data_IF_963471287036
#
_entry.id   IF_963471287036
#
_cell.length_a   1.000
_cell.length_b   1.000
_cell.length_c   1.000
_cell.angle_alpha   90.00
_cell.angle_beta   90.00
_cell.angle_gamma   90.00
#
_symmetry.space_group_name_H-M   'P 1'
#
loop_
_entity.id
_entity.type
_entity.pdbx_description
1 polymer ?
#
# COMPACT_ATOMS: atom_id res chain seq x y z
N UNK A 1 34.37 -80.63 -27.85
CA UNK A 1 34.95 -80.34 -26.89
C UNK A 1 33.76 -79.98 -25.77
N UNK A 2 33.54 -81.48 -24.45
CA UNK A 2 32.94 -81.42 -23.59
C UNK A 2 33.64 -80.54 -22.47
N UNK A 3 33.20 -79.91 -21.32
CA UNK A 3 32.34 -79.85 -20.06
C UNK A 3 32.82 -81.15 -19.45
N UNK A 4 33.46 -81.11 -18.46
CA UNK A 4 32.60 -81.61 -17.11
C UNK A 4 33.50 -81.87 -16.21
N UNK A 5 33.66 -81.11 -14.75
CA UNK A 5 34.10 -81.38 -13.15
C UNK A 5 34.65 -82.34 -12.85
N UNK A 6 35.64 -82.12 -11.67
CA UNK A 6 35.39 -82.62 -10.62
C UNK A 6 36.61 -82.29 -9.89
N UNK A 7 36.62 -82.56 -8.28
CA UNK A 7 36.01 -82.22 -7.68
C UNK A 7 36.70 -81.81 -5.95
N UNK A 8 36.03 -81.46 -4.95
CA UNK A 8 35.61 -81.88 -3.54
C UNK A 8 37.12 -81.80 -2.43
N UNK A 9 36.91 -80.81 -1.62
CA UNK A 9 37.08 -80.99 0.03
C UNK A 9 38.28 -80.82 0.59
N UNK A 10 38.39 -79.88 1.45
CA UNK A 10 37.90 -79.97 2.75
C UNK A 10 38.18 -78.60 3.56
N UNK A 11 37.14 -78.17 3.99
CA UNK A 11 37.09 -77.04 5.48
C UNK A 11 37.63 -78.12 7.09
N UNK A 12 37.93 -77.43 7.58
CA UNK A 12 37.29 -76.62 8.78
C UNK A 12 37.45 -75.66 9.75
N UNK A 13 36.47 -74.65 9.78
CA UNK A 13 36.35 -74.04 11.08
C UNK A 13 37.15 -72.54 11.95
N UNK A 14 36.43 -71.40 11.01
CA UNK A 14 36.43 -71.09 12.85
C UNK A 14 37.30 -69.97 13.16
N UNK A 15 37.03 -68.35 12.73
CA UNK A 15 36.92 -67.66 13.88
C UNK A 15 35.83 -66.05 13.02
N UNK A 16 34.80 -65.32 13.01
CA UNK A 16 34.60 -64.23 12.48
C UNK A 16 34.68 -63.34 13.74
N UNK A 17 35.81 -62.32 13.02
CA UNK A 17 36.55 -61.69 14.02
C UNK A 17 36.09 -60.10 13.34
N UNK A 18 35.20 -59.74 14.40
CA UNK A 18 34.61 -58.26 14.09
C UNK A 18 35.37 -57.08 13.58
N UNK A 19 34.88 -56.12 12.79
CA UNK A 19 35.40 -55.11 13.04
C UNK A 19 34.52 -53.90 13.54
N UNK A 20 35.66 -53.66 14.01
CA UNK A 20 35.27 -52.43 14.62
C UNK A 20 35.39 -50.96 14.04
N UNK A 21 34.86 -50.21 13.46
CA UNK A 21 34.76 -48.45 13.16
C UNK A 21 35.73 -48.18 13.44
N UNK A 22 36.56 -47.59 12.30
CA UNK A 22 37.43 -46.14 12.13
C UNK A 22 36.87 -44.83 12.27
N UNK A 23 36.79 -44.57 13.91
CA UNK A 23 36.20 -43.57 14.50
C UNK A 23 37.32 -42.21 13.42
N UNK A 24 36.33 -41.62 12.68
CA UNK A 24 36.78 -40.44 12.40
C UNK A 24 36.84 -39.28 13.42
N UNK A 25 37.91 -39.32 14.57
CA UNK A 25 38.18 -38.20 15.37
C UNK A 25 38.59 -36.99 15.12
N UNK A 26 37.85 -36.21 15.14
CA UNK A 26 37.58 -34.76 15.20
C UNK A 26 38.80 -34.35 16.39
N UNK A 27 39.83 -33.50 16.38
CA UNK A 27 40.89 -33.06 17.11
C UNK A 27 40.76 -32.78 18.56
N UNK A 28 38.94 -32.76 18.89
CA UNK A 28 38.78 -32.33 20.05
C UNK A 28 39.77 -32.86 21.47
N UNK A 29 40.38 -34.05 21.20
CA UNK A 29 40.83 -34.56 22.55
C UNK A 29 42.36 -33.28 23.14
N UNK A 30 42.46 -32.73 22.02
CA UNK A 30 43.17 -31.62 22.07
C UNK A 30 42.53 -30.37 23.01
N UNK A 31 41.19 -30.54 23.34
CA UNK A 31 40.63 -29.54 24.27
C UNK A 31 39.95 -30.35 25.14
N UNK A 32 39.86 -31.10 25.08
CA UNK A 32 39.02 -32.42 26.90
C UNK A 32 41.05 -32.37 27.44
N UNK A 33 41.90 -32.83 26.84
CA UNK A 33 43.19 -33.11 27.63
C UNK A 33 43.68 -31.65 28.41
N UNK A 34 43.56 -30.27 27.47
CA UNK A 34 43.33 -29.09 28.32
C UNK A 34 42.75 -28.97 29.38
N UNK A 35 41.19 -29.53 29.49
CA UNK A 35 40.22 -28.99 30.59
C UNK A 35 40.36 -29.79 31.82
N UNK A 36 41.25 -30.94 31.62
CA UNK A 36 41.63 -31.82 32.80
C UNK A 36 42.86 -31.39 33.19
N UNK A 37 43.62 -30.76 32.69
CA UNK A 37 44.67 -29.85 33.55
C UNK A 37 44.56 -28.70 33.72
N UNK A 38 43.23 -27.85 34.10
CA UNK A 38 43.58 -26.56 34.33
C UNK A 38 43.02 -26.27 35.76
N UNK A 39 44.13 -25.68 36.54
CA UNK A 39 44.09 -25.90 38.17
C UNK A 39 43.22 -24.04 38.06
N UNK A 40 42.29 -24.91 38.61
CA UNK A 40 40.72 -24.32 39.09
C UNK A 40 40.98 -22.32 40.34
N UNK A 41 42.05 -22.67 40.59
CA UNK A 41 43.01 -21.02 41.07
C UNK A 41 43.13 -19.93 40.10
N UNK A 42 43.47 -20.74 38.88
CA UNK A 42 43.93 -19.82 37.77
C UNK A 42 42.90 -18.95 36.93
N UNK A 43 41.38 -19.42 37.23
CA UNK A 43 40.24 -19.00 36.37
C UNK A 43 39.63 -17.55 37.41
N UNK A 44 40.10 -16.68 36.93
CA UNK A 44 39.50 -15.37 37.40
C UNK A 44 37.94 -15.03 37.44
N UNK A 45 37.42 -15.19 38.72
CA UNK A 45 36.08 -14.74 39.18
C UNK A 45 35.59 -13.34 38.30
N UNK A 46 34.13 -14.02 37.65
CA UNK A 46 33.77 -12.67 36.89
C UNK A 46 32.92 -12.68 38.54
N UNK A 47 33.61 -11.64 39.02
CA UNK A 47 32.39 -11.09 40.67
C UNK A 47 31.75 -9.52 40.07
N UNK A 48 30.06 -10.12 39.54
CA UNK A 48 29.28 -8.92 40.49
C UNK A 48 29.50 -8.21 41.21
N UNK A 49 29.45 -6.93 41.63
CA UNK A 49 28.48 -5.73 42.27
C UNK A 49 28.49 -4.63 42.16
N UNK A 50 27.29 -3.95 42.38
CA UNK A 50 27.32 -2.48 41.81
C UNK A 50 27.96 -1.83 42.43
N UNK A 51 27.27 -0.43 42.32
CA UNK A 51 27.84 0.97 42.97
C UNK A 51 29.35 1.24 43.29
N UNK A 52 29.98 2.18 42.69
CA UNK A 52 29.26 3.82 42.53
C UNK A 52 30.25 4.65 41.56
N UNK A 53 29.74 6.01 40.92
CA UNK A 53 30.29 6.74 40.44
C UNK A 53 31.29 7.10 40.02
N UNK A 54 31.79 7.04 38.51
CA UNK A 54 31.87 8.93 38.27
C UNK A 54 31.45 9.07 36.83
N UNK A 55 30.93 9.88 36.22
CA UNK A 55 29.88 10.18 34.92
C UNK A 55 30.35 9.69 33.75
N UNK A 56 29.72 9.40 32.75
CA UNK A 56 29.99 9.60 31.23
C UNK A 56 28.95 10.76 30.90
N UNK A 57 29.27 11.06 29.40
CA UNK A 57 28.89 12.07 28.62
C UNK A 57 27.60 11.79 28.35
N UNK A 58 26.74 12.96 28.28
CA UNK A 58 25.35 12.98 28.02
C UNK A 58 25.04 12.79 26.37
N UNK A 59 24.76 11.67 25.91
CA UNK A 59 23.62 11.34 24.16
C UNK A 59 22.20 11.72 25.04
N UNK A 60 21.38 12.31 24.81
CA UNK A 60 20.16 12.54 25.17
C UNK A 60 19.37 11.18 24.93
N UNK A 61 19.20 10.90 25.56
CA UNK A 61 18.00 9.42 25.32
C UNK A 61 16.48 10.51 25.77
N UNK A 62 15.91 10.57 24.85
CA UNK A 62 14.58 10.75 24.88
C UNK A 62 14.04 9.74 25.59
N UNK A 63 13.74 9.88 26.83
CA UNK A 63 12.57 8.87 27.34
C UNK A 63 11.33 8.91 26.74
N UNK A 64 10.78 8.13 26.38
CA UNK A 64 9.42 8.13 26.10
C UNK A 64 8.73 8.52 27.25
N UNK A 65 8.00 9.55 27.31
CA UNK A 65 6.90 10.14 28.53
C UNK A 65 5.94 9.16 28.19
N UNK A 66 5.43 8.55 29.22
CA UNK A 66 4.34 7.72 29.31
C UNK A 66 3.15 9.02 28.99
N UNK A 67 1.99 8.60 28.09
CA UNK A 67 1.27 9.17 27.02
C UNK A 67 0.58 9.87 28.58
N UNK A 68 0.15 10.56 28.82
CA UNK A 68 -0.75 11.10 29.50
C UNK A 68 -1.56 11.71 28.86
N UNK A 69 -2.42 10.89 28.77
CA UNK A 69 -3.77 11.90 28.33
C UNK A 69 -4.38 12.40 29.07
N UNK A 70 -3.64 13.91 29.13
CA UNK A 70 -4.33 15.26 29.27
C UNK A 70 -5.71 15.29 28.56
N UNK A 71 -6.75 14.82 29.11
CA UNK A 71 -7.91 15.31 28.01
C UNK A 71 -8.12 17.17 28.30
N UNK A 72 -7.41 17.03 27.14
CA UNK A 72 -7.62 18.54 27.08
C UNK A 72 -8.85 18.68 26.38
N UNK A 73 -9.79 19.34 26.51
CA UNK A 73 -11.43 19.56 26.04
C UNK A 73 -10.96 20.59 24.59
N UNK A 74 -10.06 19.53 23.68
CA UNK A 74 -10.04 20.39 22.04
C UNK A 74 -11.26 21.23 21.65
N UNK A 75 -11.00 22.46 21.79
CA UNK A 75 -12.22 23.39 21.39
C UNK A 75 -12.28 22.92 19.68
N UNK A 76 -13.01 22.38 19.34
CA UNK A 76 -13.29 22.45 17.81
C UNK A 76 -13.42 23.49 17.42
N UNK A 77 -12.97 24.16 16.45
CA UNK A 77 -13.53 25.23 15.59
C UNK A 77 -12.48 25.23 14.50
N UNK A 78 -13.64 24.22 13.52
CA UNK A 78 -13.24 24.11 11.94
C UNK A 78 -13.37 22.64 11.94
N UNK A 79 -13.89 22.16 10.74
CA UNK A 79 -13.95 21.02 10.68
C UNK A 79 -12.71 19.97 9.95
N UNK A 80 -11.97 20.03 11.92
CA UNK A 80 -10.84 19.00 11.26
C UNK A 80 -10.74 18.26 10.29
N UNK A 81 -10.26 17.74 8.53
CA UNK A 81 -9.81 16.54 7.92
C UNK A 81 -8.68 15.95 8.71
N UNK A 82 -9.05 14.82 8.85
CA UNK A 82 -8.30 13.69 9.08
C UNK A 82 -7.36 13.92 8.62
N UNK A 83 -6.18 14.39 9.10
CA UNK A 83 -4.96 14.44 8.09
C UNK A 83 -3.96 12.93 7.68
N UNK A 84 -4.28 11.74 8.68
CA UNK A 84 -3.88 10.57 8.63
C UNK A 84 -4.72 9.23 8.07
N UNK A 85 -4.29 8.32 7.83
CA UNK A 85 -5.00 7.03 7.74
C UNK A 85 -4.22 6.08 7.97
N UNK A 86 -5.12 4.65 8.07
CA UNK A 86 -4.26 3.49 8.62
C UNK A 86 -3.52 3.15 7.92
N UNK A 87 -2.05 2.23 7.80
CA UNK A 87 -1.93 1.54 6.92
C UNK A 87 -2.21 0.82 6.24
N UNK A 88 -1.98 0.64 4.92
CA UNK A 88 -2.72 -0.69 3.95
C UNK A 88 -1.87 -1.78 4.00
N UNK A 89 -0.39 -1.45 4.55
CA UNK A 89 0.42 -2.42 4.12
C UNK A 89 0.09 -3.32 5.24
N UNK A 90 -0.92 -3.03 6.46
CA UNK A 90 -0.89 -3.88 7.56
C UNK A 90 -2.08 -5.03 7.05
N UNK A 91 -2.90 -4.47 5.98
CA UNK A 91 -3.53 -4.93 5.49
C UNK A 91 -3.34 -6.20 4.01
N UNK A 92 -1.96 -6.17 4.09
CA UNK A 92 -1.51 -6.98 2.86
C UNK A 92 -1.29 -8.09 3.12
N UNK A 93 -1.64 -9.40 1.88
CA UNK A 93 -1.49 -10.63 2.20
C UNK A 93 0.06 -11.28 2.80
N UNK A 94 0.36 -12.04 4.14
CA UNK A 94 1.64 -12.53 4.01
C UNK A 94 2.62 -13.28 2.80
N UNK A 95 1.97 -13.38 1.62
CA UNK A 95 2.83 -14.15 0.75
C UNK A 95 3.48 -12.52 -0.07
N UNK A 96 3.36 -11.34 0.56
CA UNK A 96 3.80 -10.13 -0.15
C UNK A 96 5.56 -10.24 0.64
N UNK A 97 5.73 -11.43 1.55
CA UNK A 97 6.63 -11.31 1.95
C UNK A 97 8.06 -12.38 1.75
N UNK A 98 7.22 -13.34 0.60
CA UNK A 98 8.12 -13.97 0.10
C UNK A 98 8.55 -15.25 0.62
N UNK A 99 7.79 -15.79 1.76
CA UNK A 99 8.07 -16.88 2.32
C UNK A 99 8.29 -18.12 1.56
N UNK A 100 9.03 -18.89 2.53
CA UNK A 100 8.86 -20.44 2.10
C UNK A 100 7.77 -21.08 2.20
N UNK A 101 7.39 -21.74 1.16
CA UNK A 101 6.07 -22.73 1.43
C UNK A 101 5.65 -23.51 2.32
N UNK A 102 6.50 -24.03 3.08
CA UNK A 102 6.76 -24.34 4.50
C UNK A 102 6.16 -23.40 5.67
N UNK A 103 6.40 -22.22 5.76
CA UNK A 103 6.36 -21.29 6.37
C UNK A 103 5.20 -20.33 6.36
N UNK A 104 4.38 -20.29 4.73
CA UNK A 104 3.15 -20.28 4.75
C UNK A 104 2.04 -20.52 4.41
N UNK A 105 2.13 -22.21 4.66
CA UNK A 105 1.39 -23.04 5.04
C UNK A 105 1.13 -23.28 6.92
N UNK A 106 2.00 -22.93 7.17
CA UNK A 106 2.52 -22.87 8.54
C UNK A 106 1.61 -21.78 9.03
N UNK A 107 1.83 -20.61 8.49
CA UNK A 107 0.65 -19.52 9.34
C UNK A 107 -0.38 -19.64 8.45
N UNK A 108 -0.92 -19.83 7.58
CA UNK A 108 -2.19 -20.18 7.39
C UNK A 108 -2.95 -21.61 8.25
N UNK A 109 -2.25 -22.51 8.51
CA UNK A 109 -2.44 -23.63 9.42
C UNK A 109 -3.09 -22.58 10.95
N UNK A 110 -2.40 -21.84 11.37
CA UNK A 110 -2.53 -20.64 12.35
C UNK A 110 -3.47 -19.81 12.66
N UNK A 111 -3.91 -19.71 10.89
CA UNK A 111 -5.29 -18.64 10.83
C UNK A 111 -4.50 -17.08 10.32
N UNK A 112 -3.13 -17.06 10.31
CA UNK A 112 -2.90 -15.43 9.88
C UNK A 112 -2.35 -15.44 8.59
N UNK A 113 -3.06 -14.66 8.06
CA UNK A 113 -3.05 -14.15 6.81
C UNK A 113 -2.87 -12.72 6.40
N UNK A 114 -3.12 -12.01 6.80
CA UNK A 114 -2.52 -10.37 7.31
C UNK A 114 -1.31 -10.35 7.98
N UNK A 115 -0.23 -9.01 7.08
CA UNK A 115 0.77 -8.84 8.16
C UNK A 115 0.41 -7.80 9.31
N UNK A 116 -0.57 -7.30 9.46
CA UNK A 116 -1.48 -7.07 11.13
C UNK A 116 -1.39 -8.57 11.66
N UNK A 117 -1.70 -9.47 11.16
CA UNK A 117 -1.66 -10.47 12.38
C UNK A 117 -0.22 -10.97 12.98
N UNK A 118 1.22 -10.88 11.87
CA UNK A 118 2.38 -10.85 12.44
C UNK A 118 3.07 -9.63 13.35
N UNK A 119 1.97 -9.17 13.70
CA UNK A 119 2.67 -8.14 14.49
C UNK A 119 1.93 -8.20 15.71
N UNK A 120 1.11 -8.94 16.56
CA UNK A 120 0.59 -9.52 17.10
C UNK A 120 0.65 -10.31 18.29
N UNK A 121 2.37 -10.52 17.95
CA UNK A 121 2.91 -11.72 17.96
C UNK A 121 3.62 -12.20 19.42
N UNK A 122 3.37 -11.45 20.36
CA UNK A 122 3.65 -12.07 21.57
C UNK A 122 3.17 -13.48 22.28
N UNK A 123 2.69 -14.08 20.89
CA UNK A 123 1.54 -15.51 21.51
C UNK A 123 2.08 -16.46 19.95
N UNK A 124 3.15 -16.64 19.62
CA UNK A 124 3.68 -17.13 18.05
C UNK A 124 4.03 -18.62 19.29
N UNK A 125 4.15 -18.76 20.58
CA UNK A 125 4.63 -19.20 21.12
C UNK A 125 3.86 -20.67 21.35
N UNK A 126 2.72 -21.32 20.66
CA UNK A 126 2.06 -22.13 20.94
C UNK A 126 1.84 -22.98 19.78
N UNK A 127 2.89 -23.90 19.05
CA UNK A 127 3.05 -25.50 19.05
C UNK A 127 4.48 -25.59 18.23
N UNK A 128 5.24 -26.34 18.48
CA UNK A 128 6.22 -26.67 17.97
C UNK A 128 5.97 -28.42 16.80
N UNK A 129 5.56 -27.45 15.36
CA UNK A 129 5.40 -28.26 14.24
C UNK A 129 6.62 -28.64 14.04
N UNK A 130 6.91 -30.06 13.54
CA UNK A 130 7.71 -30.37 13.72
C UNK A 130 8.55 -30.36 12.10
N UNK A 131 9.61 -29.26 12.46
CA UNK A 131 10.06 -29.19 10.94
C UNK A 131 10.29 -27.48 10.92
N UNK A 132 9.58 -26.57 12.22
CA UNK A 132 9.84 -25.09 12.04
C UNK A 132 10.48 -25.07 13.55
N UNK A 133 11.95 -24.50 13.81
CA UNK A 133 12.85 -24.00 14.21
C UNK A 133 12.95 -22.49 14.21
N UNK A 134 13.77 -22.11 15.25
CA UNK A 134 13.81 -20.87 15.70
C UNK A 134 14.79 -20.26 14.46
N UNK A 135 15.47 -21.05 13.75
CA UNK A 135 15.54 -20.14 12.57
C UNK A 135 14.38 -19.54 11.57
N UNK A 136 13.70 -20.04 11.49
CA UNK A 136 12.15 -19.62 10.97
C UNK A 136 11.20 -18.36 11.43
N UNK A 137 11.41 -18.46 12.55
CA UNK A 137 10.85 -17.48 13.29
C UNK A 137 11.96 -15.97 13.32
N UNK A 138 13.29 -16.10 12.90
CA UNK A 138 14.45 -15.23 12.87
C UNK A 138 14.22 -14.70 11.56
N UNK A 139 13.33 -15.30 10.40
CA UNK A 139 13.36 -15.20 9.18
C UNK A 139 12.80 -14.69 9.25
N UNK A 140 11.46 -14.75 9.58
CA UNK A 140 9.58 -14.35 9.31
C UNK A 140 9.98 -12.90 10.33
N UNK A 141 10.72 -12.44 11.12
CA UNK A 141 11.58 -11.23 11.99
C UNK A 141 11.94 -10.08 11.05
N UNK A 142 12.65 -11.32 10.60
CA UNK A 142 13.51 -10.80 9.58
C UNK A 142 13.24 -10.02 8.62
N UNK A 143 12.52 -10.41 7.84
CA UNK A 143 11.45 -9.94 6.53
C UNK A 143 9.95 -9.25 7.12
N UNK A 144 9.67 -9.50 8.10
CA UNK A 144 8.65 -8.51 8.49
C UNK A 144 9.22 -7.43 9.06
N UNK A 145 10.55 -6.88 9.85
CA UNK A 145 11.03 -5.77 10.08
C UNK A 145 11.58 -5.32 8.39
N UNK A 146 12.04 -5.50 8.06
CA UNK A 146 12.38 -5.38 6.78
C UNK A 146 11.28 -4.79 6.29
N UNK A 147 10.72 -5.24 6.09
CA UNK A 147 9.45 -5.07 4.86
C UNK A 147 8.36 -3.49 5.65
N UNK A 148 8.35 -3.87 6.73
CA UNK A 148 8.41 -2.76 7.32
C UNK A 148 8.89 -1.74 7.96
N UNK A 149 10.21 -1.68 8.17
CA UNK A 149 11.12 -0.42 8.09
C UNK A 149 11.17 0.24 6.49
N UNK A 150 10.75 -0.76 6.10
CA UNK A 150 10.96 -0.06 4.31
C UNK A 150 9.92 1.16 4.33
N UNK A 151 8.64 1.11 5.09
CA UNK A 151 7.83 1.62 5.04
C UNK A 151 7.09 2.59 6.10
N UNK A 152 7.81 3.77 6.70
CA UNK A 152 7.90 4.08 7.61
C UNK A 152 6.69 4.74 8.39
N UNK A 153 6.53 4.77 9.43
CA UNK A 153 5.39 5.00 10.50
C UNK A 153 3.95 4.50 10.67
N UNK A 154 3.26 4.26 11.40
CA UNK A 154 1.60 4.31 11.30
C UNK A 154 0.66 4.23 10.71
N UNK A 155 1.14 6.06 10.48
CA UNK A 155 0.61 6.89 10.09
C UNK A 155 0.80 7.35 8.92
N UNK A 156 0.27 7.32 7.86
CA UNK A 156 0.86 7.94 6.44
C UNK A 156 0.13 9.49 5.96
N UNK A 157 1.03 10.14 5.54
CA UNK A 157 0.01 11.45 4.69
C UNK A 157 0.06 11.42 3.15
N UNK A 158 0.74 9.85 2.51
CA UNK A 158 0.16 9.07 1.41
C UNK A 158 -0.18 8.07 1.25
N UNK A 159 -0.78 7.41 0.10
CA UNK A 159 -1.44 6.61 -0.28
C UNK A 159 -0.25 5.76 -1.00
N UNK A 160 -0.27 4.49 -0.03
CA UNK A 160 0.35 3.31 -1.05
C UNK A 160 -0.86 2.55 -1.40
N UNK A 161 -0.87 3.09 -2.84
CA UNK A 161 -2.16 2.53 -3.48
C UNK A 161 -1.06 0.45 -4.38
N UNK A 162 0.05 0.82 -3.96
CA UNK A 162 0.60 -0.94 -4.52
C UNK A 162 0.09 -1.84 -3.28
N UNK A 163 -0.07 -1.49 -2.01
CA UNK A 163 -0.51 -1.81 -0.85
C UNK A 163 -1.97 -2.32 -0.89
N UNK A 164 -2.50 -1.30 -1.46
CA UNK A 164 -3.95 -1.28 -1.38
C UNK A 164 -4.19 -2.13 -2.20
N UNK A 165 -3.77 -2.28 -3.38
CA UNK A 165 -4.52 -2.97 -4.65
C UNK A 165 -3.53 -4.42 -3.93
N UNK A 166 -2.67 -4.80 -3.82
CA UNK A 166 -2.40 -5.95 -2.61
C UNK A 166 -3.22 -7.04 -1.88
N UNK A 167 -3.80 -5.99 -1.18
CA UNK A 167 -5.27 -6.28 -0.36
C UNK A 167 -6.36 -7.03 -1.23
N UNK A 168 -6.21 -6.54 -2.17
CA UNK A 168 -7.62 -6.59 -3.00
C UNK A 168 -7.15 -8.11 -3.43
N UNK A 169 -6.04 -7.68 -4.70
CA UNK A 169 -5.72 -9.45 -5.00
C UNK A 169 -5.16 -10.67 -4.55
N UNK A 170 -5.23 -10.29 -3.09
CA UNK A 170 -4.58 -11.32 -1.99
C UNK A 170 -4.83 -12.77 -1.91
N UNK A 171 -6.62 -13.08 -2.12
CA UNK A 171 -7.22 -14.14 -2.26
C UNK A 171 -7.18 -14.65 -3.20
N UNK A 172 -6.82 -14.82 -4.40
CA UNK A 172 -6.18 -14.67 -6.02
C UNK A 172 -5.25 -15.85 -6.04
N UNK A 173 -5.32 -16.95 -6.40
CA UNK A 173 -4.21 -17.82 -7.09
C UNK A 173 -3.59 -17.06 -7.69
N UNK A 174 -1.69 -17.45 -7.50
CA UNK A 174 -1.16 -16.15 -8.32
C UNK A 174 -0.84 -16.30 -9.52
N UNK A 175 -1.12 -17.78 -10.05
CA UNK A 175 -0.84 -17.55 -12.03
C UNK A 175 -2.59 -16.64 -12.30
N UNK A 176 -3.51 -17.07 -11.55
CA UNK A 176 -4.57 -15.43 -11.74
C UNK A 176 -4.78 -14.53 -11.39
N UNK A 177 -4.25 -13.68 -10.37
CA UNK A 177 -3.80 -12.50 -9.79
C UNK A 177 -2.39 -12.15 -10.91
N UNK A 178 -1.58 -12.70 -11.17
CA UNK A 178 -0.40 -12.58 -12.70
C UNK A 178 -0.65 -12.01 -13.70
N UNK A 179 -1.62 -12.83 -14.09
CA UNK A 179 -2.27 -12.73 -15.48
C UNK A 179 -3.59 -11.36 -15.94
N UNK A 180 -3.95 -11.56 -14.44
CA UNK A 180 -4.96 -10.11 -14.15
C UNK A 180 -4.35 -9.03 -14.04
N UNK A 181 -3.15 -8.75 -13.11
CA UNK A 181 -1.99 -8.01 -13.28
C UNK A 181 -1.46 -7.35 -14.55
N UNK A 182 -0.98 -8.39 -15.81
CA UNK A 182 -0.60 -8.31 -16.88
C UNK A 182 -1.55 -7.04 -17.72
N UNK A 183 -3.05 -7.30 -17.47
CA UNK A 183 -3.63 -6.45 -18.47
C UNK A 183 -3.74 -5.16 -18.30
N UNK A 184 -3.25 -4.64 -16.81
CA UNK A 184 -3.12 -3.41 -16.46
C UNK A 184 -1.60 -2.94 -16.47
N UNK A 185 -0.82 -3.49 -17.03
CA UNK A 185 0.47 -3.13 -16.57
C UNK A 185 1.33 -3.40 -15.65
N UNK A 186 0.77 -3.56 -14.60
CA UNK A 186 1.13 -4.20 -12.98
C UNK A 186 1.86 -5.32 -12.88
N UNK A 187 2.86 -6.54 -13.84
CA UNK A 187 3.37 -7.64 -13.82
C UNK A 187 4.22 -7.27 -12.47
N UNK A 188 4.65 -6.26 -12.02
CA UNK A 188 6.22 -6.12 -11.08
C UNK A 188 5.41 -6.49 -9.40
N UNK A 189 4.11 -6.03 -9.08
CA UNK A 189 3.56 -5.79 -8.11
C UNK A 189 3.49 -7.23 -7.40
N UNK A 190 3.46 -8.27 -7.82
CA UNK A 190 3.42 -9.67 -7.40
C UNK A 190 4.30 -10.72 -7.86
N UNK A 191 6.08 -10.62 -7.53
CA UNK A 191 6.94 -11.64 -8.01
C UNK A 191 6.57 -12.91 -8.39
N UNK A 192 6.27 -13.55 -9.32
CA UNK A 192 6.17 -15.26 -9.55
C UNK A 192 7.33 -15.45 -9.22
N UNK A 193 7.47 -17.10 -8.94
CA UNK A 193 8.69 -17.68 -9.12
C UNK A 193 8.43 -18.62 -10.52
N UNK A 194 10.15 -18.45 -11.16
CA UNK A 194 10.41 -18.94 -12.33
C UNK A 194 9.84 -19.95 -13.06
N UNK A 195 9.16 -21.03 -11.88
CA UNK A 195 8.57 -21.99 -12.45
C UNK A 195 6.64 -21.69 -13.07
N UNK A 196 6.48 -20.68 -11.78
CA UNK A 196 5.08 -20.35 -12.01
C UNK A 196 4.69 -19.91 -13.68
N UNK A 197 6.31 -18.93 -13.84
CA UNK A 197 5.91 -17.56 -15.38
C UNK A 197 6.55 -19.05 -16.68
N UNK A 198 6.88 -20.16 -16.44
CA UNK A 198 7.11 -21.25 -17.52
C UNK A 198 5.68 -21.60 -17.54
N UNK A 199 4.69 -22.15 -16.20
CA UNK A 199 3.42 -22.43 -16.32
C UNK A 199 2.41 -21.42 -17.61
N UNK A 200 2.60 -20.25 -16.83
CA UNK A 200 2.13 -19.29 -17.73
C UNK A 200 1.92 -19.15 -18.98
N UNK A 201 3.26 -19.34 -19.47
CA UNK A 201 3.92 -19.52 -21.00
C UNK A 201 3.66 -20.80 -21.79
N UNK A 202 2.72 -21.40 -21.24
CA UNK A 202 2.57 -22.42 -21.84
C UNK A 202 1.12 -22.80 -21.73
N UNK A 203 -0.13 -21.65 -21.54
CA UNK A 203 -0.87 -21.26 -21.06
C UNK A 203 -1.77 -20.82 -22.88
N UNK A 204 -2.64 -21.59 -23.48
CA UNK A 204 -3.45 -20.95 -24.88
C UNK A 204 -3.77 -19.63 -24.11
N UNK A 205 -4.33 -18.96 -25.17
CA UNK A 205 -4.62 -17.57 -25.32
C UNK A 205 -6.04 -17.93 -24.71
N UNK A 206 -7.30 -18.67 -25.10
CA UNK A 206 -8.51 -18.79 -24.29
C UNK A 206 -8.34 -19.15 -23.14
N UNK A 207 -7.24 -19.86 -22.68
CA UNK A 207 -7.03 -20.65 -21.23
C UNK A 207 -6.93 -19.32 -20.21
N UNK A 208 -5.56 -18.40 -21.03
CA UNK A 208 -5.79 -17.44 -20.11
C UNK A 208 -6.90 -15.69 -19.98
N UNK A 209 -7.38 -16.25 -21.09
CA UNK A 209 -8.91 -15.00 -21.02
C UNK A 209 -10.03 -15.62 -20.15
N UNK A 210 -9.99 -17.11 -19.67
CA UNK A 210 -10.92 -17.43 -19.16
C UNK A 210 -10.29 -17.68 -17.43
N UNK A 211 -9.20 -17.78 -17.46
CA UNK A 211 -8.78 -17.27 -15.94
C UNK A 211 -8.83 -16.05 -15.49
N UNK A 212 -8.28 -15.44 -16.21
CA UNK A 212 -8.81 -13.84 -16.36
C UNK A 212 -9.87 -13.57 -16.06
N UNK A 213 -10.88 -13.84 -16.29
CA UNK A 213 -12.59 -14.35 -16.35
C UNK A 213 -12.84 -14.15 -15.04
N UNK A 214 -12.35 -15.56 -14.53
CA UNK A 214 -12.19 -16.09 -12.93
C UNK A 214 -11.46 -15.18 -11.80
N UNK A 215 -10.45 -14.69 -12.48
CA UNK A 215 -9.90 -13.78 -11.55
C UNK A 215 -10.94 -12.22 -10.70
N UNK A 216 -11.37 -11.69 -11.97
CA UNK A 216 -12.64 -10.90 -11.74
C UNK A 216 -13.25 -10.99 -11.43
N UNK A 217 -14.03 -12.51 -11.18
CA UNK A 217 -15.40 -12.57 -10.59
C UNK A 217 -15.21 -12.61 -9.01
N UNK A 218 -13.95 -13.48 -8.63
CA UNK A 218 -13.38 -13.45 -7.40
C UNK A 218 -12.91 -12.56 -7.00
N UNK A 219 -12.61 -11.56 -7.45
CA UNK A 219 -12.20 -9.94 -7.33
C UNK A 219 -13.21 -9.12 -6.45
N UNK A 220 -14.33 -8.90 -7.93
CA UNK A 220 -15.91 -8.51 -7.79
C UNK A 220 -16.75 -8.70 -7.11
N UNK A 221 -16.40 -9.55 -5.47
CA UNK A 221 -17.18 -9.83 -4.40
C UNK A 221 -18.01 -8.35 -3.88
N UNK A 222 -19.26 -8.64 -3.75
CA UNK A 222 -19.58 -7.57 -3.00
C UNK A 222 -19.16 -6.80 -1.73
N UNK A 223 -18.61 -7.47 -0.92
CA UNK A 223 -17.60 -7.77 0.37
C UNK A 223 -16.96 -6.97 0.06
N UNK A 224 -16.04 -7.37 -0.97
CA UNK A 224 -15.00 -6.52 -1.01
C UNK A 224 -14.81 -5.18 -2.29
N UNK A 225 -16.33 -4.98 -2.56
CA UNK A 225 -17.04 -3.89 -3.68
C UNK A 225 -16.84 -3.18 -2.05
N UNK A 226 -18.05 -3.33 -1.28
CA UNK A 226 -17.84 -2.39 -0.33
C UNK A 226 -17.10 -1.78 0.19
N UNK A 227 -15.97 -2.81 0.54
CA UNK A 227 -14.87 -2.66 1.37
C UNK A 227 -14.32 -1.13 0.68
N UNK A 228 -13.90 -1.66 -0.55
CA UNK A 228 -13.22 -0.58 -1.74
C UNK A 228 -14.31 0.82 -1.64
N UNK A 229 -15.64 0.75 -1.32
CA UNK A 229 -16.51 1.91 -1.67
C UNK A 229 -16.17 2.69 -0.20
N UNK A 230 -15.56 1.90 1.21
CA UNK A 230 -15.30 2.43 2.17
C UNK A 230 -13.98 3.11 2.33
N UNK A 231 -13.05 2.58 1.77
CA UNK A 231 -11.69 3.05 1.49
C UNK A 231 -12.02 4.23 0.95
N UNK A 232 -12.56 4.07 -0.76
CA UNK A 232 -12.71 5.63 -1.51
C UNK A 232 -12.83 6.39 -0.31
N UNK A 233 -14.11 6.32 0.09
CA UNK A 233 -14.67 7.42 1.13
C UNK A 233 -14.38 7.91 2.11
N UNK A 234 -13.29 7.08 2.55
CA UNK A 234 -12.25 7.40 3.55
C UNK A 234 -10.84 8.46 3.14
N UNK A 235 -10.80 8.28 2.21
CA UNK A 235 -9.54 8.81 1.60
C UNK A 235 -9.73 9.98 0.82
N UNK A 236 -11.24 10.67 0.00
CA UNK A 236 -11.67 11.30 -0.43
C UNK A 236 -12.04 12.36 0.86
N UNK A 237 -12.54 12.03 2.18
CA UNK A 237 -12.72 12.71 2.87
C UNK A 237 -11.46 12.90 3.63
N UNK A 238 -10.28 12.58 3.51
CA UNK A 238 -9.03 12.55 4.64
C UNK A 238 -8.28 13.48 3.71
N UNK A 239 -7.80 13.52 2.19
CA UNK A 239 -7.23 13.90 1.35
C UNK A 239 -8.28 14.45 0.14
N UNK A 240 -8.84 14.25 -0.35
CA UNK A 240 -9.51 15.19 -1.60
C UNK A 240 -10.06 16.10 -1.31
N UNK A 241 -10.95 16.45 -0.50
CA UNK A 241 -12.13 17.06 -0.11
C UNK A 241 -11.50 18.25 0.76
N UNK A 242 -10.15 17.99 1.57
CA UNK A 242 -9.91 19.24 2.07
C UNK A 242 -8.88 19.60 1.09
N UNK A 243 -8.37 19.62 0.08
CA UNK A 243 -7.61 19.88 -0.80
C UNK A 243 -8.18 20.59 -1.83
N UNK A 244 -9.66 20.43 -2.05
CA UNK A 244 -10.16 20.86 -2.75
C UNK A 244 -10.61 22.17 -1.96
N UNK A 245 -11.32 22.05 -0.85
CA UNK A 245 -11.72 23.25 0.03
C UNK A 245 -10.64 23.98 0.41
N UNK A 246 -9.54 24.30 0.34
CA UNK A 246 -8.59 25.08 0.28
C UNK A 246 -7.95 25.55 -1.03
N UNK A 247 -8.28 24.81 -2.33
CA UNK A 247 -8.34 25.51 -3.29
C UNK A 247 -10.35 26.14 -4.03
N UNK A 248 -10.78 26.64 -3.00
CA UNK A 248 -12.15 27.27 -3.54
C UNK A 248 -13.03 26.50 -3.89
N UNK A 249 -13.01 25.10 -3.39
CA UNK A 249 -13.83 24.18 -3.51
C UNK A 249 -13.88 23.24 -5.03
N UNK A 250 -13.49 23.42 -6.25
CA UNK A 250 -13.73 22.83 -7.27
C UNK A 250 -12.31 22.82 -7.80
N UNK A 251 -12.84 21.11 -9.09
CA UNK A 251 -11.08 20.78 -9.72
C UNK A 251 -11.80 20.00 -11.51
N UNK A 252 -11.24 20.24 -11.95
CA UNK A 252 -11.01 19.27 -13.01
C UNK A 252 -10.76 18.03 -12.84
N UNK A 253 -11.19 17.01 -13.61
CA UNK A 253 -10.28 15.30 -13.82
C UNK A 253 -8.75 15.57 -13.62
N UNK A 254 -8.15 16.33 -14.13
CA UNK A 254 -7.13 16.16 -14.60
C UNK A 254 -6.00 16.80 -13.37
N UNK A 255 -6.58 17.76 -12.71
CA UNK A 255 -5.79 18.45 -11.56
C UNK A 255 -5.97 17.26 -10.08
N UNK A 256 -7.02 16.57 -10.28
CA UNK A 256 -7.48 15.51 -8.70
C UNK A 256 -6.55 14.22 -9.90
N UNK A 257 -6.32 14.12 -11.11
CA UNK A 257 -5.71 12.65 -11.19
C UNK A 257 -4.29 13.59 -10.72
N UNK A 258 -3.78 14.24 -11.02
CA UNK A 258 -2.47 15.11 -10.82
C UNK A 258 -2.32 14.95 -9.41
N UNK A 259 -3.51 15.38 -8.47
CA UNK A 259 -2.91 15.31 -6.74
C UNK A 259 -2.96 13.75 -6.32
N UNK A 260 -3.58 12.75 -7.51
CA UNK A 260 -3.70 11.55 -6.27
C UNK A 260 -1.86 11.00 -6.60
N UNK A 261 -1.57 11.31 -7.82
CA UNK A 261 0.31 11.03 -8.29
C UNK A 261 1.28 11.62 -7.04
N UNK A 262 0.23 12.82 -6.66
CA UNK A 262 1.51 13.15 -5.85
C UNK A 262 1.60 12.77 -4.31
N UNK A 263 -0.08 12.29 -4.25
CA UNK A 263 -0.16 11.85 -2.66
C UNK A 263 0.45 10.19 -2.89
N UNK A 264 0.25 9.45 -3.97
CA UNK A 264 0.95 8.21 -4.54
C UNK A 264 2.73 8.06 -4.26
N UNK A 265 3.32 9.11 -3.93
CA UNK A 265 4.73 9.61 -3.99
C UNK A 265 4.94 9.25 -5.62
N UNK A 266 4.58 9.82 -6.23
CA UNK A 266 5.11 9.65 -7.65
C UNK A 266 5.34 7.99 -8.11
N UNK A 267 4.30 7.32 -7.77
CA UNK A 267 4.80 5.95 -8.28
C UNK A 267 4.17 5.53 -9.59
N UNK A 268 4.87 5.36 -10.55
CA UNK A 268 4.83 4.72 -11.74
C UNK A 268 3.71 3.40 -12.55
N UNK A 269 2.92 3.07 -11.05
CA UNK A 269 2.51 2.21 -11.31
C UNK A 269 0.74 2.54 -11.30
N UNK A 270 0.34 3.93 -10.48
CA UNK A 270 -0.88 4.87 -10.10
C UNK A 270 -1.83 4.81 -11.53
N UNK A 271 -1.42 4.70 -12.66
CA UNK A 271 -2.47 4.68 -13.65
C UNK A 271 -3.06 3.24 -14.19
N UNK A 272 -2.04 2.22 -14.10
CA UNK A 272 -2.34 0.73 -13.24
C UNK A 272 -3.59 0.26 -12.95
N UNK A 273 -3.08 0.81 -11.67
CA UNK A 273 -4.25 0.45 -10.19
C UNK A 273 -4.94 1.60 -10.68
N UNK A 274 -5.12 2.47 -11.03
CA UNK A 274 -6.58 3.93 -11.52
C UNK A 274 -7.18 2.83 -12.65
N UNK A 275 -6.35 2.49 -13.32
CA UNK A 275 -7.51 1.76 -14.23
C UNK A 275 -8.12 0.52 -13.67
N UNK A 276 -7.40 -0.44 -13.18
CA UNK A 276 -7.71 -1.64 -12.58
C UNK A 276 -9.25 -1.22 -11.54
N UNK A 277 -9.05 -0.44 -10.84
CA UNK A 277 -10.29 0.32 -9.79
C UNK A 277 -11.15 0.51 -10.10
N UNK A 278 -11.43 1.20 -11.97
CA UNK A 278 -12.46 1.80 -12.62
C UNK A 278 -13.10 0.75 -13.42
N UNK A 279 -12.19 -0.12 -14.06
CA UNK A 279 -12.97 -1.02 -15.08
C UNK A 279 -13.54 -2.69 -13.59
N UNK A 280 -12.45 -2.59 -12.73
CA UNK A 280 -13.38 -4.25 -11.66
C UNK A 280 -14.65 -3.42 -10.65
N UNK A 281 -14.89 -1.75 -10.39
CA UNK A 281 -15.34 -1.93 -9.44
C UNK A 281 -16.42 -0.53 -9.95
N UNK A 282 -15.65 0.44 -11.23
CA UNK A 282 -16.61 1.75 -10.84
C UNK A 282 -16.73 1.77 -12.89
N UNK A 283 -17.13 0.42 -12.95
CA UNK A 283 -17.71 0.36 -14.74
C UNK A 283 -16.84 1.59 -15.51
N UNK A 284 -15.54 1.56 -15.39
CA UNK A 284 -15.11 2.17 -16.50
C UNK A 284 -15.22 3.77 -16.34
N UNK A 285 -16.16 3.87 -14.98
CA UNK A 285 -16.22 5.52 -14.59
C UNK A 285 -15.26 5.90 -13.77
N UNK A 286 -14.79 8.12 -13.48
CA UNK A 286 -14.05 8.50 -12.77
C UNK A 286 -13.79 7.75 -11.38
N UNK A 287 -12.83 7.07 -10.53
CA UNK A 287 -12.64 6.54 -9.18
C UNK A 287 -13.17 7.36 -8.09
N UNK A 288 -13.21 8.96 -8.34
CA UNK A 288 -13.41 9.69 -7.50
C UNK A 288 -15.42 10.16 -7.95
N UNK A 289 -15.76 9.69 -8.70
CA UNK A 289 -16.96 10.88 -9.01
C UNK A 289 -18.39 10.40 -8.22
N UNK A 290 -17.74 8.83 -7.80
CA UNK A 290 -19.52 8.43 -6.58
C UNK A 290 -18.98 9.28 -5.22
N UNK A 291 -18.13 9.88 -4.99
CA UNK A 291 -17.70 10.58 -3.60
C UNK A 291 -17.98 12.28 -3.34
N UNK A 292 -17.86 12.75 -4.86
CA UNK A 292 -17.64 14.01 -5.45
C UNK A 292 -19.35 14.70 -5.75
N UNK A 293 -19.31 15.92 -5.68
CA UNK A 293 -20.56 16.74 -6.33
C UNK A 293 -20.02 16.88 -8.13
N UNK A 294 -20.70 16.36 -9.05
CA UNK A 294 -20.61 16.50 -10.88
C UNK A 294 -21.04 17.85 -10.77
N UNK A 295 -20.61 18.29 -11.45
CA UNK A 295 -21.06 19.94 -11.66
C UNK A 295 -21.00 20.09 -13.23
N UNK A 296 -19.97 19.85 -13.96
CA UNK A 296 -20.25 19.76 -15.34
C UNK A 296 -19.24 18.66 -15.95
N UNK A 297 -19.42 18.51 -17.01
CA UNK A 297 -18.00 17.22 -17.51
C UNK A 297 -16.64 17.46 -16.84
N UNK A 298 -16.04 16.28 -16.42
CA UNK A 298 -15.09 16.30 -15.95
C UNK A 298 -14.67 17.65 -14.54
N UNK A 299 -16.08 17.92 -13.89
CA UNK A 299 -15.66 19.17 -13.28
C UNK A 299 -16.37 18.99 -11.92
N UNK A 300 -15.66 18.24 -11.22
CA UNK A 300 -15.97 17.89 -9.57
C UNK A 300 -16.02 18.97 -8.05
N UNK A 301 -16.71 19.12 -7.48
CA UNK A 301 -17.03 19.93 -6.47
C UNK A 301 -16.70 19.03 -4.91
N UNK A 302 -16.74 19.34 -3.70
CA UNK A 302 -16.13 18.89 -2.32
C UNK A 302 -17.66 18.64 -1.75
N UNK A 303 -18.41 19.95 -1.99
CA UNK A 303 -20.31 20.05 -1.26
C UNK A 303 -21.17 19.96 -2.15
N UNK A 304 -22.31 20.03 -1.76
CA UNK A 304 -23.45 20.48 -2.28
C UNK A 304 -23.74 21.97 -2.50
N UNK A 305 -23.27 22.72 -1.19
CA UNK A 305 -23.25 24.02 -1.85
C UNK A 305 -22.26 25.04 -2.87
N UNK A 306 -20.89 24.43 -2.76
CA UNK A 306 -20.81 24.68 -3.77
C UNK A 306 -20.62 24.16 -5.25
N UNK A 307 -21.21 23.36 -5.50
CA UNK A 307 -22.14 22.84 -6.07
C UNK A 307 -23.45 24.20 -6.97
N UNK A 308 -24.26 24.33 -5.68
CA UNK A 308 -25.28 25.09 -5.74
C UNK A 308 -24.38 27.04 -6.19
N UNK A 309 -23.92 27.21 -5.71
CA UNK A 309 -23.20 28.20 -5.88
C UNK A 309 -22.37 28.46 -7.43
N UNK A 310 -21.68 27.64 -8.02
CA UNK A 310 -20.88 27.45 -9.20
C UNK A 310 -22.24 27.67 -10.25
N UNK A 311 -23.86 26.78 -10.36
CA UNK A 311 -24.34 27.00 -10.71
C UNK A 311 -25.04 28.56 -11.02
N UNK A 312 -25.34 29.20 -9.95
CA UNK A 312 -25.58 30.71 -9.87
C UNK A 312 -24.72 31.46 -10.26
N UNK A 313 -23.29 31.17 -10.60
CA UNK A 313 -22.51 32.17 -10.97
C UNK A 313 -22.15 32.02 -12.15
N UNK A 314 -23.01 30.54 -12.89
CA UNK A 314 -22.37 30.34 -14.18
C UNK A 314 -23.93 31.16 -14.91
N UNK A 315 -24.96 30.72 -14.33
CA UNK A 315 -26.44 31.42 -14.95
C UNK A 315 -26.43 33.05 -14.76
N UNK A 316 -25.60 33.80 -13.76
CA UNK A 316 -25.91 35.19 -13.64
C UNK A 316 -24.22 35.52 -14.45
N UNK A 317 -23.45 34.62 -14.78
CA UNK A 317 -21.89 35.61 -16.04
C UNK A 317 -23.14 35.19 -17.25
N UNK A 318 -23.75 34.71 -17.41
CA UNK A 318 -24.66 33.99 -19.01
C UNK A 318 -25.39 35.30 -19.42
N UNK A 319 -26.09 36.20 -18.10
CA UNK A 319 -27.14 36.98 -18.69
C UNK A 319 -26.10 38.51 -19.07
N UNK A 320 -25.03 38.66 -18.68
CA UNK A 320 -23.89 39.57 -19.34
C UNK A 320 -23.70 39.26 -20.73
N UNK A 321 -23.78 38.20 -21.09
CA UNK A 321 -23.40 37.78 -22.65
C UNK A 321 -24.36 38.34 -23.45
N UNK A 322 -24.51 39.89 -24.23
CA UNK A 322 -25.63 40.07 -25.14
C UNK A 322 -25.18 39.54 -26.98
N UNK A 323 -23.96 39.02 -27.36
CA UNK A 323 -24.00 38.19 -28.06
C UNK A 323 -22.85 37.19 -27.69
N UNK A 324 -23.18 36.33 -28.68
CA UNK A 324 -21.66 35.01 -28.30
C UNK A 324 -20.78 34.97 -28.71
N UNK A 325 -20.53 35.88 -29.61
CA UNK A 325 -19.08 35.77 -30.44
C UNK A 325 -18.03 37.11 -29.80
N UNK A 326 -19.02 37.88 -28.88
CA UNK A 326 -18.32 38.52 -28.36
C UNK A 326 -17.08 38.63 -27.24
N UNK A 327 -15.91 39.56 -27.08
CA UNK A 327 -15.32 39.31 -26.07
C UNK A 327 -15.49 39.97 -24.53
N UNK A 328 -15.13 40.03 -23.68
CA UNK A 328 -15.20 40.53 -22.56
C UNK A 328 -14.45 40.86 -21.92
N UNK A 329 -13.50 41.67 -21.19
CA UNK A 329 -12.82 41.67 -20.04
C UNK A 329 -13.21 40.80 -18.80
N UNK A 330 -12.17 39.52 -18.65
CA UNK A 330 -12.45 38.52 -17.35
C UNK A 330 -12.49 39.50 -16.19
N UNK A 331 -12.20 40.39 -15.55
CA UNK A 331 -11.94 41.28 -14.47
C UNK A 331 -13.35 42.01 -14.17
N UNK A 332 -13.86 42.90 -15.72
CA UNK A 332 -14.83 43.52 -15.64
C UNK A 332 -16.18 42.54 -15.22
N UNK A 333 -16.01 41.73 -15.67
CA UNK A 333 -17.22 40.83 -15.56
C UNK A 333 -17.14 40.10 -14.13
N UNK A 334 -16.16 39.46 -13.66
CA UNK A 334 -15.66 39.53 -12.49
C UNK A 334 -16.43 40.54 -11.27
N UNK A 335 -16.00 41.32 -11.74
CA UNK A 335 -16.43 42.41 -10.84
C UNK A 335 -18.21 42.85 -11.09
N UNK A 336 -18.35 42.92 -11.97
CA UNK A 336 -20.15 42.95 -12.16
C UNK A 336 -20.56 42.15 -11.21
N UNK A 337 -20.34 40.78 -11.76
CA UNK A 337 -20.57 39.41 -11.35
C UNK A 337 -20.74 39.66 -9.37
N UNK A 338 -19.81 40.05 -8.95
CA UNK A 338 -19.34 40.50 -7.59
C UNK A 338 -20.19 41.66 -6.89
N UNK A 339 -20.16 42.82 -7.58
CA UNK A 339 -21.63 43.53 -7.41
C UNK A 339 -22.70 43.25 -7.03
N UNK A 340 -23.24 42.74 -8.25
CA UNK A 340 -24.27 41.96 -7.97
C UNK A 340 -25.07 41.27 -6.99
N UNK A 341 -23.74 39.95 -6.24
CA UNK A 341 -24.21 39.44 -5.30
C UNK A 341 -23.67 39.99 -3.86
N UNK A 342 -23.22 41.03 -3.70
CA UNK A 342 -22.85 41.86 -2.37
C UNK A 342 -24.09 42.64 -2.19
N UNK A 343 -25.20 43.11 -3.59
CA UNK A 343 -26.21 43.66 -3.44
C UNK A 343 -27.22 42.48 -2.75
N UNK A 344 -27.17 41.47 -2.74
CA UNK A 344 -27.89 39.96 -1.95
C UNK A 344 -27.31 39.72 -1.23
N UNK A 345 -26.32 40.40 -0.17
CA UNK A 345 -25.30 40.07 0.58
C UNK A 345 -25.10 38.67 0.69
N UNK A 346 -24.52 38.33 -0.54
CA UNK A 346 -23.88 36.88 -0.68
C UNK A 346 -22.58 36.79 -0.96
N UNK A 347 -21.33 36.17 -0.43
CA UNK A 347 -20.06 36.91 -0.23
C UNK A 347 -19.38 34.78 -0.69
N UNK A 348 -18.78 35.29 -1.67
CA UNK A 348 -17.51 34.42 -2.55
C UNK A 348 -16.17 34.40 -1.44
N UNK A 349 -15.91 33.06 -1.86
CA UNK A 349 -14.27 32.83 -1.00
C UNK A 349 -13.70 33.60 -2.26
N UNK A 350 -12.34 33.94 -1.89
CA UNK A 350 -11.52 35.43 -2.93
C UNK A 350 -11.06 34.34 -4.21
N UNK A 351 -11.31 34.68 -5.09
CA UNK A 351 -10.97 33.82 -6.31
C UNK A 351 -12.08 32.79 -7.12
N UNK A 352 -13.12 32.48 -6.20
CA UNK A 352 -14.24 31.88 -6.41
C UNK A 352 -15.15 31.74 -8.01
N UNK A 353 -15.17 32.93 -8.49
CA UNK A 353 -15.78 33.60 -9.31
C UNK A 353 -14.77 33.81 -10.80
N UNK A 354 -13.50 34.09 -10.69
CA UNK A 354 -12.66 33.91 -11.48
C UNK A 354 -12.63 32.36 -11.73
N UNK A 355 -11.99 31.55 -10.90
CA UNK A 355 -11.67 29.93 -11.28
C UNK A 355 -13.09 29.43 -11.73
N UNK A 356 -14.33 29.33 -11.41
CA UNK A 356 -15.56 29.09 -12.16
C UNK A 356 -15.74 29.80 -13.15
N UNK A 357 -15.71 30.80 -13.93
CA UNK A 357 -15.13 30.93 -14.75
C UNK A 357 -14.07 30.53 -16.08
N UNK A 358 -13.08 30.27 -15.54
CA UNK A 358 -12.22 29.55 -15.99
C UNK A 358 -12.17 28.00 -16.92
N UNK A 359 -12.63 27.37 -15.38
CA UNK A 359 -13.29 26.31 -15.43
C UNK A 359 -14.48 25.66 -16.10
N UNK A 360 -15.33 26.40 -16.62
CA UNK A 360 -16.35 25.93 -16.56
C UNK A 360 -16.08 26.05 -18.58
N UNK A 361 -16.90 24.87 -19.04
CA UNK A 361 -17.29 25.00 -20.61
C UNK A 361 -17.83 25.63 -21.57
N UNK A 362 -18.70 26.36 -20.84
CA UNK A 362 -19.56 27.63 -21.54
C UNK A 362 -18.53 28.59 -21.93
N UNK A 363 -17.75 29.01 -21.25
CA UNK A 363 -16.98 30.22 -21.54
C UNK A 363 -15.20 29.80 -22.00
N UNK A 364 -15.46 30.66 -23.30
CA UNK A 364 -13.76 30.23 -24.05
C UNK A 364 -12.59 31.59 -23.37
N UNK A 365 -11.80 31.48 -22.17
CA UNK A 365 -11.00 32.39 -21.99
C UNK A 365 -9.48 32.08 -22.38
N UNK A 366 -9.00 33.00 -23.33
CA UNK A 366 -7.72 33.33 -24.33
C UNK A 366 -7.22 34.72 -23.31
N UNK A 367 -6.33 34.99 -23.59
CA UNK A 367 -4.94 35.98 -23.47
C UNK A 367 -5.36 37.27 -24.75
N UNK A 368 -6.10 38.26 -24.67
CA UNK A 368 -6.17 39.55 -25.65
C UNK A 368 -4.57 39.51 -26.03
N UNK A 369 -4.71 40.96 -27.09
CA UNK A 369 -3.43 41.27 -27.83
C UNK A 369 -2.98 42.64 -26.76
N UNK A 370 -3.99 43.04 -25.90
CA UNK A 370 -3.17 43.68 -24.55
C UNK A 370 -2.77 43.10 -23.37
N UNK A 371 -2.24 41.93 -23.00
CA UNK A 371 -2.21 41.03 -22.33
C UNK A 371 -3.35 40.97 -21.29
N UNK A 372 -4.71 41.33 -21.53
CA UNK A 372 -5.58 41.06 -20.44
C UNK A 372 -6.38 39.80 -20.82
N UNK A 373 -6.89 39.48 -19.89
CA UNK A 373 -7.55 37.79 -20.58
C UNK A 373 -9.13 38.57 -20.74
N UNK A 374 -9.39 37.79 -21.84
CA UNK A 374 -10.86 38.19 -22.36
C UNK A 374 -11.65 36.74 -22.58
N UNK A 375 -12.97 37.03 -22.13
CA UNK A 375 -14.17 35.60 -21.80
C UNK A 375 -14.82 35.72 -22.82
N UNK A 376 -15.33 35.07 -23.59
CA UNK A 376 -16.23 35.05 -24.61
C UNK A 376 -17.05 33.68 -24.41
N UNK A 377 -18.52 33.28 -25.12
CA UNK A 377 -19.16 32.29 -24.80
C UNK A 377 -18.80 30.87 -25.32
N UNK A 378 -18.33 29.93 -25.06
CA UNK A 378 -17.73 28.82 -25.79
C UNK A 378 -18.97 28.18 -27.36
#
# INVERSE_FOLDING_TARGET
>A
MSFLQKDFFNSPSESFELVPHASYSHGLEKIYGRLETIDIRSVRKISSNSASSVEPQQKKQQKSEPANKTSQLEFNIEPFFRTTLDLFVLREPIQVLGFSRRIEKWLSDQGKLIIADLLENDKLTVAPLKGIGQGHFDEISNKLQTYLNAQSDNETQKIDFNSWLKTLVASLEPKKCALLLETFDLPALLPLTPAEIAEIRKLTKEKRAELIQEAIFEVSTPIKKEQIISDMRELTQIFIKPWLFKRTGISNRHELYDHLLKLSGLHPHLEGILNFMSSTYFKNTFILEPFLHTVSEELYCYDLETSVAYHEVIKTAHSYFYKPDLYYPLDALIQWIGREYARKWKGFADNFIERTIRLSTDFRVRKGPSEKLLVKLS
#
